data_IF_385920702931
#
_entry.id   IF_385920702931
#
_cell.length_a   1.000
_cell.length_b   1.000
_cell.length_c   1.000
_cell.angle_alpha   90.00
_cell.angle_beta   90.00
_cell.angle_gamma   90.00
#
_symmetry.space_group_name_H-M   'P 1'
#
loop_
_entity.id
_entity.type
_entity.pdbx_description
1 polymer ?
#
# COMPACT_ATOMS: atom_id res chain seq x y z
N UNK A 1 -31.81 -5.86 -19.73
CA UNK A 1 -30.00 -5.81 -19.17
C UNK A 1 -29.82 -5.69 -20.72
N UNK A 2 -29.06 -4.24 -20.84
CA UNK A 2 -28.56 -4.49 -22.05
C UNK A 2 -27.05 -5.03 -22.46
N UNK A 3 -27.01 -6.31 -23.24
CA UNK A 3 -25.83 -6.84 -23.18
C UNK A 3 -24.75 -6.25 -24.14
N UNK A 4 -24.94 -5.25 -25.05
CA UNK A 4 -24.51 -4.28 -26.07
C UNK A 4 -23.04 -4.39 -25.64
N UNK A 5 -22.60 -3.74 -24.39
CA UNK A 5 -22.20 -2.73 -24.01
C UNK A 5 -20.39 -3.29 -23.19
N UNK A 6 -20.74 -5.04 -23.06
CA UNK A 6 -19.80 -5.79 -22.36
C UNK A 6 -18.60 -6.06 -23.46
N UNK A 7 -17.53 -5.15 -23.01
CA UNK A 7 -15.77 -5.64 -23.48
C UNK A 7 -15.69 -6.46 -22.95
N UNK A 8 -15.10 -7.92 -24.21
CA UNK A 8 -14.62 -9.00 -23.87
C UNK A 8 -14.03 -8.97 -25.05
N UNK A 9 -13.03 -10.02 -25.11
CA UNK A 9 -11.90 -10.17 -23.71
C UNK A 9 -11.63 -8.62 -23.36
N UNK A 10 -10.72 -8.50 -22.06
CA UNK A 10 -10.96 -7.30 -21.44
C UNK A 10 -8.80 -7.13 -20.29
N UNK A 11 -8.38 -6.14 -20.77
CA UNK A 11 -7.48 -6.21 -19.49
C UNK A 11 -7.53 -5.18 -18.22
N UNK A 12 -6.84 -5.42 -17.29
CA UNK A 12 -7.67 -4.50 -16.21
C UNK A 12 -6.05 -3.89 -15.35
N UNK A 13 -5.69 -3.04 -15.23
CA UNK A 13 -4.77 -2.46 -14.11
C UNK A 13 -3.51 -2.02 -15.70
N UNK A 14 -3.60 -2.09 -16.53
CA UNK A 14 -2.53 -1.34 -17.73
C UNK A 14 -3.88 -0.52 -18.60
N UNK A 15 -2.45 0.36 -18.90
CA UNK A 15 -3.32 0.88 -20.40
C UNK A 15 -2.47 0.51 -21.60
N UNK A 16 -3.45 -0.33 -22.47
CA UNK A 16 -3.19 -1.12 -23.63
C UNK A 16 -3.60 -0.38 -24.74
N UNK A 17 -2.47 0.40 -25.04
CA UNK A 17 -2.78 1.55 -26.15
C UNK A 17 -2.67 0.87 -27.93
N UNK A 18 -2.04 -0.83 -27.35
CA UNK A 18 -2.24 -1.27 -28.89
C UNK A 18 -3.34 -2.63 -29.17
N UNK A 19 -3.53 -3.36 -28.27
CA UNK A 19 -4.78 -3.76 -28.58
C UNK A 19 -6.44 -3.00 -28.29
N UNK A 20 -6.03 -1.77 -27.27
CA UNK A 20 -7.22 -0.79 -27.11
C UNK A 20 -7.86 -2.08 -25.87
N UNK A 21 -7.84 -3.05 -25.39
CA UNK A 21 -8.52 -3.93 -24.21
C UNK A 21 -8.65 -3.49 -23.05
N UNK A 22 -7.91 -2.71 -22.40
CA UNK A 22 -7.37 -2.09 -21.32
C UNK A 22 -8.96 -1.19 -20.91
N UNK A 23 -9.74 -1.89 -19.63
CA UNK A 23 -10.91 -1.03 -18.97
C UNK A 23 -9.98 0.19 -18.63
N UNK A 24 -10.87 1.68 -18.98
CA UNK A 24 -11.11 2.61 -18.07
C UNK A 24 -11.16 2.67 -16.93
N UNK A 25 -10.03 2.52 -16.16
CA UNK A 25 -9.68 2.99 -14.71
C UNK A 25 -10.25 4.31 -13.87
N UNK A 26 -10.88 4.10 -12.32
CA UNK A 26 -10.56 5.79 -12.15
C UNK A 26 -9.75 6.15 -11.62
N UNK A 27 -10.15 7.85 -12.06
CA UNK A 27 -8.61 8.45 -11.81
C UNK A 27 -8.20 8.89 -10.42
N UNK A 28 -8.83 8.06 -9.25
CA UNK A 28 -8.24 8.10 -8.35
C UNK A 28 -8.27 6.59 -7.34
N UNK A 29 -8.00 6.63 -6.25
CA UNK A 29 -7.63 6.38 -5.55
C UNK A 29 -9.07 5.29 -4.74
N UNK A 30 -9.25 4.17 -4.90
CA UNK A 30 -10.76 3.09 -4.64
C UNK A 30 -10.40 3.07 -2.98
N UNK A 31 -11.23 3.83 -2.32
CA UNK A 31 -12.04 3.79 -0.81
C UNK A 31 -12.36 2.59 -0.67
N UNK A 32 -11.75 1.25 -0.23
CA UNK A 32 -11.95 -0.12 -0.52
C UNK A 32 -12.29 -0.74 1.52
N UNK A 33 -11.91 0.40 2.18
CA UNK A 33 -11.90 -0.19 4.04
C UNK A 33 -11.84 0.88 4.71
N UNK A 34 -13.26 1.00 5.38
CA UNK A 34 -13.34 1.61 6.72
C UNK A 34 -12.77 2.34 7.49
N UNK A 35 -12.19 4.05 7.19
CA UNK A 35 -11.25 4.86 7.55
C UNK A 35 -11.03 4.93 9.06
N UNK A 36 -12.69 4.82 9.46
CA UNK A 36 -12.44 4.66 11.31
C UNK A 36 -12.01 3.18 11.85
N UNK A 37 -12.13 2.54 10.84
CA UNK A 37 -11.75 1.25 11.63
C UNK A 37 -10.40 0.60 11.40
N UNK A 38 -10.07 0.79 10.19
CA UNK A 38 -8.74 0.36 10.11
C UNK A 38 -7.67 1.31 9.86
N UNK A 39 -6.85 1.21 11.01
CA UNK A 39 -5.31 2.26 10.89
C UNK A 39 -4.32 1.45 9.36
N UNK A 40 -3.67 2.73 8.61
CA UNK A 40 -2.73 2.59 7.34
C UNK A 40 -1.47 3.13 8.07
N UNK A 41 -0.65 2.36 7.96
CA UNK A 41 0.77 3.05 7.46
C UNK A 41 1.19 2.68 6.93
N UNK A 42 2.52 3.45 6.23
CA UNK A 42 3.43 3.31 5.28
C UNK A 42 4.81 3.57 5.50
N UNK A 43 5.92 2.84 5.84
CA UNK A 43 7.21 3.03 5.96
C UNK A 43 8.06 3.10 4.75
N UNK A 44 8.92 4.14 4.55
CA UNK A 44 9.80 4.27 4.06
C UNK A 44 11.38 3.97 4.46
N UNK A 45 11.96 2.86 3.61
CA UNK A 45 13.66 2.14 4.58
C UNK A 45 14.08 1.83 3.33
N UNK A 46 15.39 2.04 3.79
CA UNK A 46 16.61 1.85 2.78
C UNK A 46 17.13 0.63 3.02
N UNK A 47 17.39 -0.49 2.18
CA UNK A 47 18.10 -1.47 1.77
C UNK A 47 19.23 -2.25 3.16
N UNK A 48 18.97 -3.11 4.36
CA UNK A 48 19.29 -3.05 5.34
C UNK A 48 19.43 -2.21 6.26
N UNK A 49 18.21 -1.05 6.88
CA UNK A 49 18.39 0.11 7.29
C UNK A 49 17.73 -0.81 8.96
N UNK A 50 17.10 -1.95 8.86
CA UNK A 50 16.20 -2.39 9.49
C UNK A 50 14.86 -2.30 9.64
N UNK A 51 14.15 -1.47 8.67
CA UNK A 51 12.91 -0.87 8.89
C UNK A 51 11.93 -2.32 8.87
N UNK A 52 11.95 -3.16 7.77
CA UNK A 52 11.25 -4.06 7.46
C UNK A 52 11.19 -4.85 8.91
N UNK A 53 12.72 -5.17 9.39
CA UNK A 53 12.56 -6.25 9.75
C UNK A 53 11.71 -5.53 11.72
N UNK A 54 12.10 -4.24 11.76
CA UNK A 54 10.98 -3.60 12.77
C UNK A 54 10.02 -3.32 12.83
N UNK A 55 9.03 -3.18 11.91
CA UNK A 55 7.81 -3.26 10.92
C UNK A 55 7.12 -4.80 11.31
N UNK A 56 8.06 -5.65 10.74
CA UNK A 56 7.90 -7.73 10.95
C UNK A 56 7.46 -7.34 12.76
N UNK A 57 8.35 -7.00 13.31
CA UNK A 57 8.36 -7.14 14.82
C UNK A 57 7.03 -6.41 15.45
N UNK A 58 6.89 -4.98 15.20
CA UNK A 58 5.73 -3.94 15.42
C UNK A 58 4.31 -4.83 15.44
N UNK A 59 4.34 -5.23 14.10
CA UNK A 59 3.26 -5.76 14.03
C UNK A 59 2.65 -7.28 14.24
N UNK A 60 3.59 -8.13 14.92
CA UNK A 60 3.37 -9.30 15.57
C UNK A 60 3.14 -8.69 17.00
N UNK A 61 3.37 -7.56 17.42
CA UNK A 61 2.83 -6.99 18.95
C UNK A 61 2.35 -6.36 18.90
N UNK A 62 1.81 -5.68 18.00
CA UNK A 62 -0.11 -5.57 18.03
C UNK A 62 -0.41 -6.13 17.61
N UNK A 63 -0.76 -7.23 17.05
CA UNK A 63 -1.54 -8.54 17.02
C UNK A 63 -1.72 -9.23 18.33
N UNK A 64 -0.56 -9.66 18.97
CA UNK A 64 -0.67 -10.22 20.01
C UNK A 64 -1.37 -9.62 21.24
N UNK A 65 -1.17 -7.83 21.30
CA UNK A 65 -1.54 -6.97 22.32
C UNK A 65 -2.76 -7.35 22.66
N UNK A 66 -4.06 -8.15 21.75
CA UNK A 66 -5.64 -7.84 22.39
C UNK A 66 -6.08 -9.22 21.13
N UNK A 67 -6.38 -9.62 21.74
CA UNK A 67 -7.26 -11.00 20.82
C UNK A 67 -8.04 -10.87 19.91
N UNK A 68 -8.64 -9.63 20.17
CA UNK A 68 -9.52 -8.78 18.63
C UNK A 68 -8.63 -8.17 17.53
N UNK A 69 -7.45 -8.35 17.60
CA UNK A 69 -6.51 -7.28 16.77
C UNK A 69 -6.34 -7.84 15.32
N UNK A 70 -6.68 -7.89 14.63
CA UNK A 70 -6.74 -8.11 13.03
C UNK A 70 -5.53 -7.33 12.63
N UNK A 71 -4.17 -8.05 12.23
CA UNK A 71 -3.89 -7.35 11.24
C UNK A 71 -3.05 -7.44 9.78
N UNK A 72 -2.34 -6.81 9.19
CA UNK A 72 -1.61 -7.24 8.17
C UNK A 72 -0.73 -6.31 7.60
N UNK A 73 0.49 -7.07 7.01
CA UNK A 73 1.44 -6.44 6.49
C UNK A 73 2.15 -7.06 5.16
N UNK A 74 2.32 -6.24 4.41
CA UNK A 74 3.00 -6.47 3.40
C UNK A 74 4.44 -5.46 3.02
N UNK A 75 5.33 -6.02 2.33
CA UNK A 75 6.65 -5.15 2.63
C UNK A 75 7.24 -5.49 0.99
N UNK A 76 7.64 -4.38 0.11
CA UNK A 76 7.84 -4.29 -1.64
C UNK A 76 8.90 -3.96 -0.81
N UNK A 77 10.38 -4.33 -1.56
CA UNK A 77 12.11 -4.64 -2.05
C UNK A 77 12.05 -3.79 -3.00
N UNK A 78 13.41 -3.15 -3.72
CA UNK A 78 13.71 -2.96 -4.87
C UNK A 78 14.27 -4.14 -5.25
N UNK A 79 14.46 -4.92 -6.70
CA UNK A 79 14.98 -5.70 -7.27
C UNK A 79 16.53 -6.16 -6.94
N UNK A 80 17.30 -4.64 -6.47
CA UNK A 80 18.64 -4.13 -6.14
C UNK A 80 18.93 -5.01 -5.07
N UNK A 81 19.74 -6.14 -4.96
CA UNK A 81 20.65 -6.81 -3.71
C UNK A 81 20.73 -6.42 -2.76
N UNK A 82 21.60 -4.86 -3.06
CA UNK A 82 22.05 -3.56 -2.00
C UNK A 82 21.73 -2.57 -2.70
N UNK A 83 21.40 -1.34 -1.63
CA UNK A 83 21.19 -0.11 -1.86
C UNK A 83 20.02 0.20 -2.10
N UNK A 84 19.07 -0.76 -2.41
CA UNK A 84 18.14 -0.64 -2.78
C UNK A 84 16.97 0.08 -2.08
N UNK A 85 15.16 0.68 -2.02
CA UNK A 85 14.70 1.13 -1.02
C UNK A 85 13.85 0.18 -0.54
N UNK A 86 13.02 0.34 -0.13
CA UNK A 86 11.91 -0.35 1.08
C UNK A 86 10.69 0.11 0.61
N UNK A 87 9.59 -0.80 1.27
CA UNK A 87 7.57 -0.13 1.36
C UNK A 87 7.46 -1.12 2.52
N UNK A 88 7.14 -0.57 3.11
CA UNK A 88 6.13 -1.46 4.20
C UNK A 88 4.80 -1.04 4.51
N UNK A 89 4.12 -1.72 3.86
CA UNK A 89 2.14 -1.43 4.16
C UNK A 89 1.64 -1.97 5.35
N UNK A 90 1.50 -1.76 6.71
CA UNK A 90 0.90 -1.91 7.73
C UNK A 90 -0.73 -1.88 7.71
N UNK A 91 -1.24 -2.79 7.71
CA UNK A 91 -2.85 -2.42 8.60
C UNK A 91 -3.16 -3.10 9.74
N UNK A 92 -3.67 -2.24 10.70
CA UNK A 92 -4.40 -3.04 12.10
C UNK A 92 -5.83 -2.71 12.41
N UNK A 93 -6.51 -3.13 12.81
CA UNK A 93 -7.90 -2.69 13.28
C UNK A 93 -8.39 -3.61 14.47
N UNK A 94 -8.94 -2.96 15.24
CA UNK A 94 -9.37 -3.70 16.66
C UNK A 94 -11.02 -4.21 16.00
N UNK A 95 -11.55 -4.14 15.16
CA UNK A 95 -13.25 -4.04 14.96
C UNK A 95 -13.20 -4.83 14.06
N UNK A 96 -12.51 -5.19 12.73
CA UNK A 96 -12.69 -5.95 11.57
C UNK A 96 -11.94 -6.31 11.21
N UNK A 97 -11.93 -7.48 10.39
CA UNK A 97 -11.12 -8.34 9.63
C UNK A 97 -10.58 -7.78 8.24
N UNK A 98 -9.13 -7.18 7.82
CA UNK A 98 -8.22 -6.61 7.12
C UNK A 98 -8.33 -7.82 5.72
N UNK A 99 -9.16 -7.45 4.46
CA UNK A 99 -9.32 -7.95 3.21
C UNK A 99 -8.88 -7.41 2.49
N UNK A 100 -7.79 -7.15 2.11
CA UNK A 100 -7.15 -6.20 1.69
C UNK A 100 -5.44 -6.34 0.77
N UNK A 101 -6.05 -7.19 -0.18
CA UNK A 101 -4.46 -7.76 -0.70
C UNK A 101 -4.05 -7.07 -1.67
N UNK A 102 -3.93 -5.62 -1.28
CA UNK A 102 -3.48 -4.42 -1.89
C UNK A 102 -2.50 -3.72 -1.73
N UNK A 103 -2.11 -3.09 -1.92
CA UNK A 103 -0.81 -1.80 -0.97
C UNK A 103 -1.93 -0.94 -0.79
N UNK A 104 -1.25 0.25 0.10
CA UNK A 104 -1.95 1.16 0.79
C UNK A 104 -1.50 2.50 -0.20
N UNK A 105 -3.01 3.28 -0.65
CA UNK A 105 -2.71 3.74 -2.14
C UNK A 105 -3.00 5.10 -1.67
N UNK A 106 -2.58 6.29 -2.81
CA UNK A 106 -2.54 7.78 -2.51
C UNK A 106 -3.88 8.01 -1.44
N UNK A 107 -3.53 8.94 -0.43
CA UNK A 107 -4.14 9.90 0.23
C UNK A 107 -5.42 8.63 1.57
N UNK A 108 -4.65 7.38 1.37
CA UNK A 108 -4.92 6.61 2.28
C UNK A 108 -4.41 6.56 3.72
N UNK A 109 -3.17 6.71 3.88
CA UNK A 109 -2.40 6.37 4.74
C UNK A 109 -2.18 7.59 6.06
N UNK A 110 -3.29 6.45 7.42
CA UNK A 110 -2.80 7.52 8.13
C UNK A 110 -1.84 8.46 9.06
N UNK A 111 -0.43 7.11 8.80
CA UNK A 111 0.96 7.35 9.62
C UNK A 111 1.84 7.01 8.09
N UNK A 112 2.74 7.90 8.02
CA UNK A 112 4.28 7.75 6.69
C UNK A 112 5.12 8.25 7.46
N UNK A 113 6.26 7.18 7.41
CA UNK A 113 7.39 7.34 8.09
C UNK A 113 8.54 7.22 6.53
N UNK A 114 9.45 8.31 7.06
CA UNK A 114 10.82 7.83 5.89
C UNK A 114 12.23 8.31 7.08
N UNK A 115 12.89 7.15 6.77
CA UNK A 115 13.78 6.33 7.63
C UNK A 115 15.36 7.12 6.87
N UNK A 116 15.01 7.38 5.14
CA UNK A 116 15.83 7.89 4.62
C UNK A 116 15.94 8.78 3.85
N UNK A 117 16.41 10.21 4.63
CA UNK A 117 16.30 12.03 4.14
C UNK A 117 16.42 12.12 2.26
N UNK A 118 17.14 10.96 2.27
CA UNK A 118 17.72 11.17 0.35
C UNK A 118 16.64 11.34 -0.40
N UNK A 119 15.13 10.22 0.10
CA UNK A 119 14.06 10.17 -0.70
C UNK A 119 13.33 11.68 -1.00
N UNK A 120 13.78 12.10 -0.16
CA UNK A 120 12.73 13.60 0.23
C UNK A 120 13.45 14.76 -0.48
N UNK A 121 14.51 14.45 0.06
CA UNK A 121 15.98 16.13 -0.63
C UNK A 121 15.97 15.74 -1.97
N UNK A 122 16.23 14.87 -2.60
CA UNK A 122 16.68 14.56 -3.95
C UNK A 122 15.52 14.37 -5.05
N UNK A 123 14.20 15.06 -4.07
CA UNK A 123 13.30 14.64 -5.20
C UNK A 123 12.68 13.53 -5.66
N UNK A 124 13.25 12.16 -5.53
CA UNK A 124 13.38 11.34 -5.98
C UNK A 124 11.57 10.12 -5.97
N UNK A 125 11.07 10.26 -4.58
CA UNK A 125 10.09 9.82 -4.14
C UNK A 125 9.11 11.23 -3.57
N UNK A 126 7.67 11.35 -4.35
CA UNK A 126 6.78 11.51 -3.63
C UNK A 126 6.54 10.86 -2.33
N UNK A 127 6.68 10.57 -1.13
CA UNK A 127 6.75 10.07 0.04
C UNK A 127 5.28 10.52 0.93
N UNK A 128 4.92 11.67 0.36
CA UNK A 128 4.07 12.20 1.62
C UNK A 128 2.61 12.15 0.52
N UNK A 129 2.47 12.13 -0.87
CA UNK A 129 1.45 11.17 -1.51
C UNK A 129 0.48 9.94 -0.99
N UNK A 130 0.91 9.33 0.23
CA UNK A 130 0.31 8.14 0.70
C UNK A 130 -0.44 8.99 1.87
N UNK A 131 -0.27 10.18 2.47
CA UNK A 131 -0.65 10.94 3.72
C UNK A 131 -2.06 11.00 3.34
N UNK A 132 -2.88 10.49 4.21
CA UNK A 132 -4.41 11.31 4.31
C UNK A 132 -4.44 12.56 4.17
N UNK A 133 -4.88 13.58 3.73
CA UNK A 133 -5.57 15.07 3.81
C UNK A 133 -6.84 15.27 5.33
#
# INVERSE_FOLDING_TARGET
RNTKDIQRPFTVGINDDVTRLSLSMPGHSLVTLPEDKVTQCVFWGFGSDGTVGANKEAIKMIGNYHEKMSVQAYFEYDSKKSSGWTISHLRFSPTIDIQAPFNVEEGQAHYVACHNESYVQAHKFDVVKYLKR
#
